data_IF_343334550775
#
_entry.id   IF_343334550775
#
_cell.length_a   1.000
_cell.length_b   1.000
_cell.length_c   1.000
_cell.angle_alpha   90.00
_cell.angle_beta   90.00
_cell.angle_gamma   90.00
#
_symmetry.space_group_name_H-M   'P 1'
#
loop_
_entity.id
_entity.type
_entity.pdbx_description
1 polymer ?
#
# COMPACT_ATOMS: atom_id res chain seq x y z
N UNK A 1 3.49 -13.24 -3.46
CA UNK A 1 3.67 -11.46 -3.06
C UNK A 1 2.56 -10.48 -2.80
N UNK A 2 1.22 -10.42 -3.40
CA UNK A 2 0.34 -9.36 -3.24
C UNK A 2 -0.09 -9.49 -2.01
N UNK A 3 -0.43 -10.52 -1.05
CA UNK A 3 -0.47 -10.51 0.18
C UNK A 3 0.36 -10.25 1.21
N UNK A 4 1.54 -10.35 0.92
CA UNK A 4 2.97 -9.55 1.69
C UNK A 4 2.89 -8.12 1.44
N UNK A 5 2.96 -7.87 0.00
CA UNK A 5 2.69 -6.77 0.05
C UNK A 5 1.88 -5.41 0.34
N UNK A 6 0.63 -6.16 0.18
CA UNK A 6 -1.04 -5.75 1.08
C UNK A 6 -0.83 -5.58 2.30
N UNK A 7 0.04 -6.50 3.59
CA UNK A 7 0.71 -6.64 4.57
C UNK A 7 1.22 -5.18 4.79
N UNK A 8 2.10 -5.11 4.33
CA UNK A 8 3.58 -4.01 4.02
C UNK A 8 2.73 -2.72 3.96
N UNK A 9 2.16 -2.61 3.09
CA UNK A 9 0.75 -1.15 3.03
C UNK A 9 -0.15 -1.02 3.95
N UNK A 10 -0.42 -1.87 4.55
CA UNK A 10 -1.12 -1.85 5.77
C UNK A 10 -0.50 -1.53 7.33
N UNK A 11 0.42 -1.91 7.16
CA UNK A 11 1.13 -1.20 8.15
C UNK A 11 1.79 -0.52 8.37
N UNK A 12 2.74 0.36 7.49
CA UNK A 12 2.41 1.35 7.15
C UNK A 12 1.86 2.59 7.05
N UNK A 13 1.10 2.31 6.09
CA UNK A 13 -0.08 3.36 6.06
C UNK A 13 -0.97 3.46 7.32
N UNK A 14 -1.09 2.56 8.09
CA UNK A 14 -2.34 2.79 9.30
C UNK A 14 -1.03 3.50 10.43
N UNK A 15 0.07 2.91 10.68
CA UNK A 15 1.06 3.68 11.18
C UNK A 15 1.32 5.33 11.39
N UNK A 16 1.14 5.55 9.56
CA UNK A 16 2.09 6.61 9.33
C UNK A 16 -0.07 7.56 9.41
N UNK A 17 -0.83 6.94 9.03
CA UNK A 17 -2.05 8.17 8.83
C UNK A 17 -2.58 8.08 10.32
N UNK A 18 -2.46 6.85 11.00
CA UNK A 18 -2.76 7.61 12.83
C UNK A 18 -2.30 8.55 13.31
N UNK A 19 -0.92 7.74 12.83
CA UNK A 19 0.25 8.99 13.53
C UNK A 19 0.18 11.11 12.92
N UNK A 20 -0.54 10.84 11.73
CA UNK A 20 -0.71 11.98 11.03
C UNK A 20 -2.03 12.33 11.65
N UNK A 21 -3.02 11.27 11.81
CA UNK A 21 -4.58 12.25 12.35
C UNK A 21 -4.67 12.39 13.71
N UNK A 22 -4.03 11.92 14.39
CA UNK A 22 -3.57 12.29 15.83
C UNK A 22 -2.70 13.48 16.26
N UNK A 23 -2.10 13.79 15.16
CA UNK A 23 -1.20 15.05 15.43
C UNK A 23 -1.64 16.29 15.61
N UNK A 24 -0.36 17.24 16.22
CA UNK A 24 -1.54 18.87 15.83
C UNK A 24 -1.20 19.51 14.09
N UNK A 25 -2.14 20.30 14.05
CA UNK A 25 -2.14 20.91 12.56
C UNK A 25 -0.95 21.18 11.67
N UNK A 26 0.16 21.27 12.27
CA UNK A 26 1.49 21.97 12.02
C UNK A 26 2.29 20.50 11.74
N UNK A 27 1.99 19.75 12.79
CA UNK A 27 2.84 18.29 12.27
C UNK A 27 2.15 17.36 11.23
N UNK A 28 0.89 17.16 11.29
CA UNK A 28 0.54 16.98 10.45
C UNK A 28 0.41 17.63 8.70
N UNK A 29 0.36 18.89 9.05
CA UNK A 29 0.41 19.51 7.59
C UNK A 29 2.22 18.87 6.89
N UNK A 30 2.79 18.88 7.90
CA UNK A 30 4.03 18.50 7.45
C UNK A 30 4.52 17.16 6.81
N UNK A 31 3.50 16.26 7.50
CA UNK A 31 3.88 14.78 7.40
C UNK A 31 3.28 14.57 5.90
N UNK A 32 1.98 15.17 5.88
CA UNK A 32 1.08 15.39 4.43
C UNK A 32 1.44 15.73 3.45
N UNK A 33 2.53 16.83 3.70
CA UNK A 33 3.77 17.38 2.29
C UNK A 33 4.56 16.47 2.15
N UNK A 34 5.13 15.80 3.10
CA UNK A 34 6.10 14.68 2.67
C UNK A 34 5.65 13.84 1.71
N UNK A 35 4.73 12.92 2.06
CA UNK A 35 3.50 12.12 1.31
C UNK A 35 3.03 12.44 -0.11
N UNK A 36 2.97 14.08 -0.29
CA UNK A 36 2.52 14.55 -1.83
C UNK A 36 3.71 15.13 -2.47
N UNK A 37 5.12 14.93 -1.75
CA UNK A 37 6.03 15.28 -2.81
C UNK A 37 6.59 14.07 -3.03
N UNK A 38 6.26 12.79 -2.66
CA UNK A 38 6.88 11.55 -2.99
C UNK A 38 6.14 11.06 -3.80
N UNK A 39 4.54 11.33 -4.01
CA UNK A 39 3.67 10.53 -4.40
C UNK A 39 3.57 11.48 -5.82
N UNK A 40 4.12 12.59 -5.96
CA UNK A 40 4.38 13.55 -7.43
C UNK A 40 5.21 12.72 -8.20
N UNK A 41 6.10 11.71 -7.71
CA UNK A 41 6.89 10.64 -8.83
C UNK A 41 5.66 9.69 -8.89
N UNK A 42 5.00 9.25 -10.54
CA UNK A 42 4.85 7.95 -10.95
C UNK A 42 5.52 7.19 -10.13
N UNK A 43 4.18 6.31 -9.47
CA UNK A 43 5.24 4.68 -8.47
C UNK A 43 5.62 4.00 -9.48
N UNK A 44 5.33 3.48 -10.79
CA UNK A 44 6.03 2.92 -11.09
C UNK A 44 7.78 3.17 -11.62
N UNK A 45 7.69 4.41 -12.29
CA UNK A 45 8.80 4.71 -12.61
C UNK A 45 10.12 5.14 -11.41
N UNK A 46 9.29 5.03 -9.71
CA UNK A 46 9.69 4.81 -8.59
C UNK A 46 10.65 3.08 -8.64
N UNK A 47 9.64 2.12 -8.95
CA UNK A 47 9.81 0.71 -8.93
C UNK A 47 11.13 0.23 -9.79
N UNK A 48 10.94 0.82 -10.58
CA UNK A 48 11.67 0.74 -12.36
C UNK A 48 13.02 0.79 -11.87
N UNK A 49 13.34 2.41 -11.20
CA UNK A 49 14.61 2.45 -10.59
C UNK A 49 14.83 1.81 -9.77
N UNK A 50 14.26 1.44 -8.47
CA UNK A 50 14.83 0.35 -7.75
C UNK A 50 15.11 -0.80 -7.81
N UNK A 51 14.42 -0.67 -9.08
CA UNK A 51 15.17 -2.77 -9.65
C UNK A 51 16.10 -2.62 -10.35
N UNK A 52 16.08 -1.65 -11.37
CA UNK A 52 17.13 -1.08 -12.26
C UNK A 52 18.81 -1.10 -11.06
N UNK A 53 18.48 -0.53 -9.98
CA UNK A 53 19.64 -0.46 -8.77
C UNK A 53 19.98 -1.27 -8.17
N UNK A 54 18.98 -1.99 -8.07
CA UNK A 54 19.21 -3.22 -6.78
C UNK A 54 19.60 -4.46 -7.36
N UNK A 55 18.89 -4.70 -8.59
CA UNK A 55 19.52 -5.71 -9.53
C UNK A 55 18.77 -6.48 -9.53
N UNK A 56 19.13 -8.32 -10.03
CA UNK A 56 18.12 -9.50 -10.02
C UNK A 56 17.23 -9.38 -9.08
N UNK A 57 15.90 -9.44 -8.76
CA UNK A 57 14.76 -9.26 -7.65
C UNK A 57 14.06 -10.84 -7.41
N UNK A 58 14.07 -10.85 -6.20
CA UNK A 58 13.46 -12.75 -5.66
C UNK A 58 12.10 -11.83 -5.74
N UNK A 59 10.84 -12.77 -4.64
CA UNK A 59 9.68 -13.11 -4.72
C UNK A 59 9.57 -11.51 -3.43
N UNK A 60 10.37 -11.71 -2.33
CA UNK A 60 10.43 -11.09 -1.17
C UNK A 60 10.59 -9.96 -1.66
N UNK A 61 11.77 -9.25 -2.34
CA UNK A 61 11.90 -7.73 -2.04
C UNK A 61 11.28 -7.31 -3.23
N UNK A 62 10.66 -7.52 -4.02
CA UNK A 62 9.53 -7.12 -4.69
C UNK A 62 8.48 -6.73 -3.68
N UNK A 63 7.48 -7.85 -3.18
CA UNK A 63 6.67 -7.16 -2.17
C UNK A 63 6.97 -6.55 -0.98
N UNK A 64 8.23 -6.21 -0.96
CA UNK A 64 8.73 -5.34 -0.01
C UNK A 64 8.65 -3.81 -0.59
N UNK A 65 9.35 -3.71 -1.98
CA UNK A 65 9.30 -2.83 -2.85
C UNK A 65 8.25 -2.59 -3.04
N UNK A 66 7.07 -3.05 -3.30
CA UNK A 66 5.40 -2.24 -3.84
C UNK A 66 4.89 -2.48 -2.28
N UNK A 67 5.04 -2.65 -1.45
CA UNK A 67 4.77 -2.35 0.23
C UNK A 67 5.00 -0.83 0.38
N UNK A 68 6.56 -0.57 0.51
CA UNK A 68 6.91 0.37 0.73
C UNK A 68 6.88 1.30 -0.04
N UNK A 69 6.63 1.55 -1.48
CA UNK A 69 6.42 2.64 -2.41
C UNK A 69 4.73 3.04 -2.59
N UNK A 70 3.50 1.73 -1.77
CA UNK A 70 2.18 1.62 -2.15
C UNK A 70 1.39 2.20 -1.04
N UNK A 71 2.04 2.72 0.09
CA UNK A 71 1.22 2.87 1.42
C UNK A 71 0.17 4.49 1.85
N UNK A 72 1.11 4.75 1.11
CA UNK A 72 0.62 6.74 1.06
C UNK A 72 -0.97 7.10 0.68
N UNK A 73 -1.51 5.96 -0.31
CA UNK A 73 -3.30 6.68 -0.51
C UNK A 73 -4.16 6.03 0.82
N UNK A 74 -3.21 5.03 1.44
CA UNK A 74 -3.77 3.93 2.69
C UNK A 74 -3.62 5.20 3.89
N UNK A 75 -2.53 5.65 3.81
CA UNK A 75 -2.02 6.50 5.55
C UNK A 75 -3.11 7.90 4.94
N UNK A 76 -3.39 8.46 3.71
CA UNK A 76 -4.24 9.39 3.95
C UNK A 76 -5.81 9.16 3.68
N UNK A 77 -6.15 8.05 3.79
CA UNK A 77 -7.36 7.40 4.52
C UNK A 77 -7.53 7.22 5.39
N UNK A 78 -6.76 6.77 6.53
CA UNK A 78 -6.76 6.25 7.65
C UNK A 78 -6.74 7.60 8.65
N UNK A 79 -5.73 8.32 8.05
CA UNK A 79 -6.08 9.67 8.84
C UNK A 79 -7.25 10.96 8.35
N UNK A 80 -8.23 10.64 7.35
CA UNK A 80 -8.90 10.81 7.54
C UNK A 80 -10.00 10.29 8.20
N UNK A 81 -10.02 8.95 8.87
CA UNK A 81 -10.92 8.73 9.28
C UNK A 81 -10.54 8.71 10.64
N UNK A 82 -9.19 8.81 11.12
CA UNK A 82 -8.95 9.05 12.34
C UNK A 82 -9.34 10.28 13.20
N UNK A 83 -9.61 11.51 12.17
CA UNK A 83 -9.54 12.86 12.41
C UNK A 83 -11.00 12.91 12.55
N UNK A 84 -12.01 12.37 11.64
CA UNK A 84 -13.68 12.40 12.29
C UNK A 84 -13.54 11.82 13.52
N UNK A 85 -13.40 10.36 13.67
CA UNK A 85 -13.32 9.15 14.47
C UNK A 85 -13.31 10.44 15.96
N UNK A 86 -11.72 10.85 16.16
CA UNK A 86 -11.71 11.63 17.16
C UNK A 86 -12.21 13.08 17.26
N UNK A 87 -12.91 13.71 16.71
CA UNK A 87 -14.17 14.57 16.84
C UNK A 87 -15.29 14.37 17.42
N UNK A 88 -15.90 12.58 16.98
CA UNK A 88 -17.64 12.23 17.51
C UNK A 88 -17.86 12.15 18.76
N UNK A 89 -18.81 12.51 18.69
CA UNK A 89 -19.39 12.86 20.48
C UNK A 89 -19.25 11.40 21.56
N UNK A 90 -19.39 10.01 21.20
CA UNK A 90 -19.01 8.89 21.88
C UNK A 90 -17.77 9.27 22.11
N UNK A 91 -16.84 9.64 21.47
CA UNK A 91 -15.09 9.98 21.71
C UNK A 91 -15.32 10.64 23.12
N UNK A 92 -15.72 11.92 23.14
CA UNK A 92 -15.95 12.97 24.21
C UNK A 92 -16.16 12.75 25.04
N UNK A 93 -17.74 11.74 24.99
CA UNK A 93 -18.31 11.26 26.04
C UNK A 93 -17.44 9.96 26.93
N UNK A 94 -16.68 9.18 26.17
CA UNK A 94 -15.82 9.05 26.92
C UNK A 94 -14.69 9.08 27.27
N UNK A 95 -13.99 10.13 27.27
CA UNK A 95 -13.27 11.41 27.75
C UNK A 95 -13.96 11.93 28.93
N UNK A 96 -14.84 12.54 28.81
CA UNK A 96 -15.59 13.05 30.07
C UNK A 96 -15.90 12.11 30.80
N UNK A 97 -15.86 10.38 30.64
CA UNK A 97 -16.11 9.50 31.41
C UNK A 97 -14.92 8.98 32.30
N UNK A 98 -14.05 9.61 31.98
CA UNK A 98 -12.37 9.23 32.44
C UNK A 98 -11.73 8.21 31.51
N UNK A 99 -12.07 8.05 30.14
CA UNK A 99 -10.94 6.94 29.42
C UNK A 99 -9.86 7.40 29.44
N UNK A 100 -9.03 6.82 29.07
CA UNK A 100 -7.55 6.42 29.07
C UNK A 100 -7.38 6.95 27.33
N UNK A 101 -6.61 7.95 26.89
CA UNK A 101 -6.02 7.38 25.89
C UNK A 101 -6.08 6.01 24.89
N UNK A 102 -5.15 5.78 25.59
CA UNK A 102 -4.82 3.95 25.24
C UNK A 102 -6.16 3.33 24.80
N UNK A 103 -7.49 3.14 26.00
CA UNK A 103 -8.44 2.43 26.08
C UNK A 103 -9.48 2.73 24.93
N UNK A 104 -9.80 4.64 24.58
CA UNK A 104 -10.02 4.92 23.43
C UNK A 104 -9.54 4.47 22.27
N UNK A 105 -8.31 4.08 22.00
CA UNK A 105 -7.64 3.72 20.94
C UNK A 105 -8.17 2.30 20.71
N UNK A 106 -7.89 1.91 21.49
CA UNK A 106 -8.05 0.18 21.35
C UNK A 106 -9.48 -0.04 21.45
N UNK A 107 -10.39 0.25 22.09
CA UNK A 107 -11.85 0.09 21.99
C UNK A 107 -12.80 0.55 21.13
N UNK A 108 -12.36 2.06 20.37
CA UNK A 108 -13.52 3.04 19.57
C UNK A 108 -12.44 3.18 18.38
N UNK A 109 -11.38 3.91 18.46
CA UNK A 109 -10.72 3.96 17.13
C UNK A 109 -10.20 3.12 16.09
N UNK A 110 -9.62 2.12 16.88
CA UNK A 110 -8.78 1.18 16.19
C UNK A 110 -10.17 0.24 14.98
N UNK A 111 -11.31 -0.18 16.10
CA UNK A 111 -12.32 -0.90 15.11
C UNK A 111 -12.91 -0.61 14.30
N UNK A 112 -12.83 1.22 14.42
CA UNK A 112 -13.95 2.20 13.45
C UNK A 112 -12.58 1.85 12.29
N UNK A 113 -11.58 2.17 12.41
CA UNK A 113 -10.59 2.54 11.32
C UNK A 113 -10.39 1.28 10.60
N UNK A 114 -10.15 0.08 10.89
CA UNK A 114 -10.20 -1.12 10.59
C UNK A 114 -11.39 -1.24 9.74
N UNK A 115 -12.69 -1.49 10.12
CA UNK A 115 -13.86 -0.99 8.93
C UNK A 115 -13.42 -0.51 8.17
N UNK A 116 -13.65 0.50 8.19
CA UNK A 116 -13.51 1.91 7.06
C UNK A 116 -12.32 1.42 5.84
N UNK A 117 -11.15 1.22 6.06
CA UNK A 117 -10.20 0.99 5.50
C UNK A 117 -10.13 -0.51 4.78
N UNK A 118 -11.11 -1.65 5.39
CA UNK A 118 -11.23 -3.13 4.60
C UNK A 118 -10.90 -3.42 3.04
N UNK A 119 -12.01 -2.39 3.04
CA UNK A 119 -11.79 -2.85 1.23
C UNK A 119 -10.73 -2.08 0.65
N UNK A 120 -10.04 -1.41 1.21
CA UNK A 120 -9.15 -0.48 0.66
C UNK A 120 -7.52 -1.37 0.50
N UNK A 121 -7.80 -2.26 1.64
CA UNK A 121 -6.84 -3.28 1.71
C UNK A 121 -6.86 -4.05 0.92
N UNK A 122 -7.93 -5.03 0.63
CA UNK A 122 -8.86 -5.74 0.03
C UNK A 122 -7.71 -5.63 -1.27
N UNK A 123 -7.95 -3.70 -1.94
CA UNK A 123 -7.40 -3.46 -3.30
C UNK A 123 -6.23 -3.49 -3.49
N UNK A 124 -5.83 -3.30 -2.32
CA UNK A 124 -4.07 -3.34 -1.69
C UNK A 124 -3.45 -4.19 -2.77
N UNK A 125 -4.05 -5.58 -2.79
CA UNK A 125 -3.30 -7.21 -2.96
C UNK A 125 -3.63 -7.42 -4.17
N UNK A 126 -4.51 -6.78 -5.16
CA UNK A 126 -4.88 -6.53 -6.23
C UNK A 126 -4.16 -5.79 -6.96
N UNK A 127 -3.85 -4.65 -7.06
CA UNK A 127 -2.88 -3.52 -7.31
C UNK A 127 -1.50 -3.49 -6.87
N UNK A 128 -1.40 -4.62 -5.77
CA UNK A 128 0.09 -5.37 -5.95
C UNK A 128 0.46 -6.18 -7.31
N UNK A 129 -0.85 -7.27 -7.03
CA UNK A 129 -0.51 -8.34 -8.08
C UNK A 129 0.03 -8.00 -9.60
N UNK A 130 -1.34 -6.34 -9.55
CA UNK A 130 -1.16 -5.95 -11.23
C UNK A 130 0.47 -5.41 -11.32
N UNK A 131 0.64 -4.42 -10.16
CA UNK A 131 2.22 -4.06 -10.54
C UNK A 131 3.17 -4.68 -10.28
N UNK A 132 3.40 -6.35 -9.72
CA UNK A 132 4.18 -7.31 -10.00
C UNK A 132 4.34 -7.80 -10.82
N UNK A 133 3.02 -8.00 -11.85
CA UNK A 133 2.95 -8.56 -13.36
C UNK A 133 3.32 -7.51 -14.33
N UNK A 134 3.09 -6.11 -14.08
CA UNK A 134 4.06 -4.92 -15.17
C UNK A 134 5.21 -5.31 -15.11
N UNK A 135 6.08 -5.28 -13.71
CA UNK A 135 7.21 -5.24 -13.68
C UNK A 135 7.89 -6.79 -14.06
N UNK A 136 7.15 -7.54 -14.16
CA UNK A 136 7.89 -8.92 -14.94
C UNK A 136 7.52 -9.00 -15.90
N UNK A 137 6.59 -8.54 -16.68
CA UNK A 137 6.43 -8.59 -18.17
C UNK A 137 7.22 -7.31 -18.85
N UNK A 138 7.65 -6.57 -18.19
CA UNK A 138 8.88 -5.86 -18.84
C UNK A 138 9.76 -6.40 -18.82
N UNK A 139 10.37 -7.62 -17.70
CA UNK A 139 11.25 -8.41 -17.65
C UNK A 139 12.24 -8.18 -16.66
N UNK A 140 11.91 -6.87 -15.63
CA UNK A 140 12.23 -6.33 -14.54
C UNK A 140 11.83 -6.93 -13.20
N UNK A 141 10.96 -7.98 -13.26
CA UNK A 141 10.88 -8.63 -12.34
C UNK A 141 11.28 -10.04 -11.66
N UNK A 142 10.59 -10.96 -11.28
CA UNK A 142 10.94 -12.41 -11.04
C UNK A 142 11.84 -13.09 -11.95
N UNK A 143 12.71 -13.38 -11.53
CA UNK A 143 13.47 -14.64 -12.52
C UNK A 143 12.34 -15.59 -13.77
N UNK A 144 13.10 -15.73 -14.78
CA UNK A 144 12.44 -16.55 -15.43
C UNK A 144 11.79 -18.16 -15.30
N UNK A 145 12.47 -18.80 -14.61
CA UNK A 145 12.56 -19.72 -13.24
C UNK A 145 10.90 -19.59 -12.68
N UNK A 146 10.83 -18.75 -12.14
CA UNK A 146 9.34 -18.36 -11.65
C UNK A 146 8.08 -17.85 -11.93
N UNK A 147 6.90 -18.71 -11.87
CA UNK A 147 5.58 -18.76 -12.50
C UNK A 147 5.36 -17.59 -12.06
N UNK A 148 4.99 -16.42 -12.63
CA UNK A 148 3.76 -15.27 -12.19
C UNK A 148 3.22 -14.72 -13.19
N UNK A 149 1.75 -13.86 -13.43
CA UNK A 149 1.29 -13.41 -14.10
C UNK A 149 2.22 -12.52 -15.50
N UNK A 150 3.07 -12.05 -14.70
CA UNK A 150 3.43 -11.28 -16.07
C UNK A 150 4.85 -11.69 -16.64
N UNK A 151 4.99 -12.99 -15.93
CA UNK A 151 6.20 -13.84 -16.95
C UNK A 151 4.96 -14.92 -17.93
N UNK A 152 3.84 -15.21 -17.79
CA UNK A 152 2.73 -15.61 -18.23
C UNK A 152 2.22 -14.34 -19.31
N UNK A 153 2.42 -13.43 -19.36
CA UNK A 153 1.80 -12.38 -20.34
C UNK A 153 2.71 -12.28 -21.65
N UNK A 154 4.07 -11.81 -21.10
CA UNK A 154 5.77 -11.77 -21.32
C UNK A 154 5.83 -12.96 -22.70
N UNK A 155 5.22 -14.12 -22.11
CA UNK A 155 5.44 -15.42 -22.95
C UNK A 155 4.27 -15.33 -24.11
N UNK A 156 3.06 -14.81 -23.62
CA UNK A 156 1.94 -14.79 -24.25
C UNK A 156 2.50 -13.68 -25.46
N UNK A 157 2.86 -12.57 -25.29
CA UNK A 157 3.53 -11.91 -26.37
C UNK A 157 4.21 -12.13 -27.58
N UNK A 158 5.11 -12.83 -27.22
CA UNK A 158 6.51 -13.86 -27.54
C UNK A 158 5.57 -14.78 -28.91
N UNK A 159 4.23 -15.70 -27.99
CA UNK A 159 4.14 -16.54 -28.84
C UNK A 159 3.25 -15.79 -30.04
N UNK A 160 2.65 -14.69 -29.88
CA UNK A 160 1.84 -13.92 -30.86
C UNK A 160 2.70 -13.00 -31.85
N UNK A 161 4.00 -12.87 -31.72
CA UNK A 161 4.75 -12.61 -32.83
C UNK A 161 5.43 -13.31 -33.16
N UNK A 162 5.53 -14.73 -32.74
CA UNK A 162 5.82 -16.35 -33.52
C UNK A 162 4.47 -16.82 -34.29
N UNK A 163 3.29 -16.07 -34.28
CA UNK A 163 1.73 -16.12 -35.04
C UNK A 163 1.47 -17.80 -34.10
N UNK A 164 2.29 -18.05 -33.09
CA UNK A 164 1.49 -18.69 -32.11
C UNK A 164 0.61 -19.14 -31.08
N UNK A 165 -0.59 -18.48 -31.60
CA UNK A 165 -1.73 -17.81 -30.61
C UNK A 165 -2.32 -19.08 -30.04
N UNK A 166 -2.44 -20.35 -30.30
CA UNK A 166 -2.88 -21.43 -29.49
C UNK A 166 -2.10 -21.90 -28.31
N UNK A 167 -1.13 -21.37 -28.13
CA UNK A 167 -0.03 -21.56 -27.09
C UNK A 167 -0.80 -20.62 -25.86
N UNK A 168 -1.45 -20.02 -25.69
CA UNK A 168 -1.73 -18.61 -25.39
C UNK A 168 -3.52 -19.06 -24.39
#
# INVERSE_FOLDING_TARGET
IGLLSAAVITVLGVAYGCLSGIAPARTDALLMRLVELVQSIPVLLVLLLAVSLLGPQNALSIALLIGVTGWFALARIVRGEVRQIRHSEYILASRCMGGSFGWIMRRHLVPNVVSAILFVVISAVSTSIAMESTLSFLGLGLPVDELSWGSMLALADKALLLNTWWVI
#
